data_IF_892999548139
#
_entry.id   IF_892999548139
#
_cell.length_a   1.000
_cell.length_b   1.000
_cell.length_c   1.000
_cell.angle_alpha   90.00
_cell.angle_beta   90.00
_cell.angle_gamma   90.00
#
_symmetry.space_group_name_H-M   'P 1'
#
loop_
_entity.id
_entity.type
_entity.pdbx_description
1 polymer ?
#
# COMPACT_ATOMS: atom_id res chain seq x y z
N UNK A 1 -51.95 72.53 -25.33
CA UNK A 1 -51.13 72.36 -25.20
C UNK A 1 -50.68 71.55 -24.04
N UNK A 2 -51.00 69.93 -24.30
CA UNK A 2 -50.35 68.92 -23.59
C UNK A 2 -48.81 68.54 -24.17
N UNK A 3 -47.85 68.74 -22.62
CA UNK A 3 -46.51 68.52 -22.65
C UNK A 3 -46.37 67.15 -23.17
N UNK A 4 -46.05 66.22 -23.93
CA UNK A 4 -45.50 64.82 -23.42
C UNK A 4 -44.47 64.80 -22.52
N UNK A 5 -44.12 64.36 -21.56
CA UNK A 5 -42.46 64.12 -20.94
C UNK A 5 -41.95 62.81 -21.84
N UNK A 6 -40.93 62.41 -21.87
CA UNK A 6 -40.14 61.31 -22.62
C UNK A 6 -40.05 60.79 -21.32
N UNK A 7 -40.36 58.94 -21.49
CA UNK A 7 -40.58 58.01 -20.88
C UNK A 7 -38.90 57.18 -20.77
N UNK A 8 -38.40 57.43 -19.55
CA UNK A 8 -37.28 56.78 -19.51
C UNK A 8 -37.22 55.82 -19.55
N UNK A 9 -36.23 55.24 -20.23
CA UNK A 9 -35.77 53.51 -20.29
C UNK A 9 -35.77 52.50 -19.01
N UNK A 10 -36.56 51.71 -18.88
CA UNK A 10 -36.34 50.90 -17.69
C UNK A 10 -35.06 49.93 -17.75
N UNK A 11 -34.24 49.99 -17.51
CA UNK A 11 -33.23 49.43 -16.68
C UNK A 11 -33.72 48.30 -16.29
N UNK A 12 -33.56 47.74 -17.58
CA UNK A 12 -33.67 45.63 -17.49
C UNK A 12 -32.92 45.47 -16.64
N UNK A 13 -32.53 44.79 -15.76
CA UNK A 13 -31.42 44.12 -15.12
C UNK A 13 -30.83 42.92 -15.55
N UNK A 14 -29.34 43.33 -16.74
CA UNK A 14 -29.01 42.20 -17.35
C UNK A 14 -29.23 40.64 -16.73
N UNK A 15 -30.14 40.13 -17.49
CA UNK A 15 -29.43 38.78 -17.10
C UNK A 15 -28.91 38.21 -16.52
N UNK A 16 -28.17 38.04 -15.70
CA UNK A 16 -26.39 37.73 -15.28
C UNK A 16 -26.22 36.51 -15.79
N UNK A 17 -25.01 36.50 -16.47
CA UNK A 17 -24.30 35.49 -17.04
C UNK A 17 -23.48 34.92 -15.82
N UNK A 18 -24.39 34.13 -15.31
CA UNK A 18 -23.69 32.87 -14.04
C UNK A 18 -22.72 31.48 -14.25
N UNK A 19 -21.84 31.49 -14.16
CA UNK A 19 -21.06 30.19 -14.45
C UNK A 19 -21.38 29.89 -13.18
N UNK A 20 -21.11 28.19 -13.41
CA UNK A 20 -20.76 27.35 -11.96
C UNK A 20 -19.44 27.14 -11.92
N UNK A 21 -19.09 26.84 -10.68
CA UNK A 21 -17.81 25.65 -10.60
C UNK A 21 -17.91 25.19 -9.17
N UNK A 22 -16.89 24.28 -8.96
CA UNK A 22 -16.59 23.52 -7.87
C UNK A 22 -15.84 23.66 -7.03
N UNK A 23 -15.60 23.86 -5.84
CA UNK A 23 -14.56 24.62 -4.23
C UNK A 23 -14.63 23.74 -3.53
N UNK A 24 -13.69 23.07 -3.18
CA UNK A 24 -13.64 22.07 -2.46
C UNK A 24 -14.45 20.41 -2.37
N UNK A 25 -15.28 20.42 -3.26
CA UNK A 25 -16.45 19.97 -3.97
C UNK A 25 -17.74 20.34 -3.37
N UNK A 26 -18.11 21.54 -3.40
CA UNK A 26 -18.91 22.21 -3.31
C UNK A 26 -19.31 22.92 -4.59
N UNK A 27 -20.75 23.06 -5.23
CA UNK A 27 -21.11 23.55 -6.31
C UNK A 27 -21.66 25.09 -5.72
N UNK A 28 -20.47 26.47 -6.56
CA UNK A 28 -21.01 28.00 -6.46
C UNK A 28 -21.41 28.05 -7.64
N UNK A 29 -22.18 29.13 -7.27
CA UNK A 29 -22.69 29.84 -8.82
C UNK A 29 -21.56 31.37 -8.70
N UNK A 30 -20.71 31.81 -9.73
CA UNK A 30 -19.92 32.94 -10.27
C UNK A 30 -20.92 33.79 -11.22
N UNK A 31 -20.49 35.17 -10.97
CA UNK A 31 -21.53 35.84 -11.86
C UNK A 31 -20.84 36.22 -13.32
N UNK A 32 -19.92 35.78 -13.22
CA UNK A 32 -18.79 35.78 -14.41
C UNK A 32 -18.47 34.54 -15.11
N UNK A 33 -17.79 34.92 -16.25
CA UNK A 33 -17.40 33.71 -16.63
C UNK A 33 -15.68 33.87 -16.96
N UNK A 34 -15.59 35.09 -16.34
CA UNK A 34 -14.01 35.59 -16.35
C UNK A 34 -13.52 36.13 -15.19
N UNK A 35 -14.45 35.51 -14.03
CA UNK A 35 -14.06 35.86 -12.54
C UNK A 35 -12.06 36.17 -12.31
N UNK A 36 -12.31 36.50 -11.39
CA UNK A 36 -10.86 36.61 -10.40
C UNK A 36 -10.91 35.80 -9.71
N UNK A 37 -9.73 35.21 -8.66
CA UNK A 37 -9.82 34.31 -8.01
C UNK A 37 -10.60 34.87 -6.66
N UNK A 38 -10.41 36.14 -6.45
CA UNK A 38 -11.09 37.16 -5.23
C UNK A 38 -12.33 36.77 -5.48
N UNK A 39 -13.15 37.01 -6.92
CA UNK A 39 -14.83 36.56 -6.81
C UNK A 39 -14.73 35.32 -6.83
N UNK A 40 -13.76 35.03 -6.73
CA UNK A 40 -14.60 32.96 -6.85
C UNK A 40 -14.49 32.51 -5.34
N UNK A 41 -13.84 33.29 -4.64
CA UNK A 41 -12.97 32.87 -2.94
C UNK A 41 -14.56 33.58 -2.50
N UNK A 42 -14.80 34.97 -2.51
CA UNK A 42 -15.98 35.94 -2.08
C UNK A 42 -17.43 35.22 -2.46
N UNK A 43 -17.73 34.45 -3.68
CA UNK A 43 -19.02 33.31 -4.00
C UNK A 43 -18.93 32.42 -3.19
N UNK A 44 -17.92 31.85 -2.47
CA UNK A 44 -18.20 30.51 -1.92
C UNK A 44 -18.49 31.45 -0.21
N UNK A 45 -17.98 32.28 -0.19
CA UNK A 45 -18.25 32.70 0.95
C UNK A 45 -17.11 32.66 2.12
N UNK A 46 -15.61 33.07 1.89
CA UNK A 46 -14.18 32.49 2.16
C UNK A 46 -13.86 33.70 2.38
N UNK A 47 -13.93 34.70 3.47
CA UNK A 47 -13.61 35.61 4.14
C UNK A 47 -13.15 35.50 5.45
N UNK A 48 -12.19 36.17 5.34
CA UNK A 48 -11.02 37.73 4.40
C UNK A 48 -10.76 36.88 2.97
N UNK A 49 -11.11 37.32 1.75
CA UNK A 49 -10.25 36.21 0.44
C UNK A 49 -8.69 36.43 0.62
N UNK A 50 -7.97 37.83 1.70
CA UNK A 50 -6.77 37.57 1.30
C UNK A 50 -6.16 36.13 2.33
N UNK A 51 -6.54 35.41 3.33
CA UNK A 51 -6.24 34.66 3.88
C UNK A 51 -6.30 33.12 3.46
N UNK A 52 -6.69 33.37 2.04
CA UNK A 52 -6.93 31.91 1.01
C UNK A 52 -6.56 31.90 -0.03
N UNK A 53 -5.68 30.72 -0.03
CA UNK A 53 -5.31 30.44 -1.27
C UNK A 53 -6.27 29.94 -2.05
N UNK A 54 -6.15 29.63 -3.34
CA UNK A 54 -6.99 29.54 -4.39
C UNK A 54 -5.92 28.52 -5.37
N UNK A 55 -6.54 27.08 -5.52
CA UNK A 55 -5.86 26.52 -6.53
C UNK A 55 -6.54 25.84 -7.88
N UNK A 56 -5.91 25.61 -8.70
CA UNK A 56 -6.98 25.57 -10.01
C UNK A 56 -6.81 23.32 -10.20
N UNK A 57 -7.84 23.15 -10.06
CA UNK A 57 -7.50 21.52 -9.73
C UNK A 57 -8.18 20.72 -10.89
N UNK A 58 -7.43 21.30 -11.99
CA UNK A 58 -8.00 20.05 -13.63
C UNK A 58 -8.44 18.78 -13.56
N UNK A 59 -9.38 18.28 -14.46
CA UNK A 59 -9.31 16.69 -14.50
C UNK A 59 -8.01 15.94 -14.92
N UNK A 60 -7.59 16.58 -15.63
CA UNK A 60 -6.15 16.01 -15.71
C UNK A 60 -5.03 17.06 -15.51
N UNK A 61 -4.14 16.75 -15.14
CA UNK A 61 -2.74 17.52 -14.74
C UNK A 61 -2.88 18.32 -13.05
N UNK A 62 -1.82 19.06 -13.20
CA UNK A 62 -1.62 19.39 -11.32
C UNK A 62 -2.20 20.31 -10.94
N UNK A 63 -2.39 20.97 -9.89
CA UNK A 63 -2.58 21.68 -8.89
C UNK A 63 -2.00 23.07 -9.55
N UNK A 64 -2.59 24.29 -9.53
CA UNK A 64 -1.66 25.24 -9.91
C UNK A 64 -2.07 26.52 -9.38
N UNK A 65 -1.42 27.33 -8.51
CA UNK A 65 -1.60 28.58 -7.60
C UNK A 65 -2.37 29.56 -8.76
N UNK A 66 -3.50 30.13 -8.20
CA UNK A 66 -4.02 31.08 -8.78
C UNK A 66 -3.74 32.84 -8.20
N UNK A 67 -3.50 34.06 -8.43
CA UNK A 67 -3.28 34.65 -7.63
C UNK A 67 -4.45 35.17 -7.47
N UNK A 68 -4.62 36.23 -6.62
CA UNK A 68 -5.98 36.87 -5.93
C UNK A 68 -6.98 37.86 -7.07
N UNK A 69 -5.93 38.79 -8.08
CA UNK A 69 -6.71 39.44 -8.91
C UNK A 69 -6.21 38.87 -10.47
N UNK A 70 -5.72 37.41 -10.23
CA UNK A 70 -5.69 36.53 -11.57
C UNK A 70 -7.23 36.55 -12.26
N UNK A 71 -7.13 36.81 -13.80
CA UNK A 71 -8.86 36.12 -13.96
C UNK A 71 -8.68 34.85 -14.52
N UNK A 72 -9.37 34.20 -14.47
CA UNK A 72 -9.84 32.77 -14.70
C UNK A 72 -10.94 32.54 -16.16
N UNK A 73 -10.36 32.18 -17.17
CA UNK A 73 -11.62 31.87 -18.24
C UNK A 73 -12.40 30.17 -17.69
N UNK A 74 -13.34 30.67 -17.18
CA UNK A 74 -14.27 29.30 -17.06
C UNK A 74 -14.97 28.65 -18.19
N UNK A 75 -15.15 27.38 -18.38
CA UNK A 75 -15.24 26.87 -19.75
C UNK A 75 -16.86 26.75 -20.07
N UNK A 76 -16.89 27.26 -21.19
CA UNK A 76 -18.46 27.62 -21.60
C UNK A 76 -19.43 26.01 -22.08
N UNK A 77 -18.15 24.99 -22.52
CA UNK A 77 -18.70 23.69 -22.91
C UNK A 77 -19.52 22.67 -22.23
N UNK A 78 -19.98 23.39 -21.10
CA UNK A 78 -21.19 22.65 -19.50
C UNK A 78 -19.80 21.47 -19.13
N UNK A 79 -18.10 21.80 -18.69
CA UNK A 79 -17.92 21.23 -17.63
C UNK A 79 -17.97 22.07 -17.01
N UNK A 80 -17.65 21.45 -15.68
CA UNK A 80 -17.41 22.64 -14.52
C UNK A 80 -16.06 22.81 -13.89
N UNK A 81 -15.40 23.96 -13.97
CA UNK A 81 -14.42 23.82 -12.85
C UNK A 81 -13.85 23.96 -11.83
N UNK A 82 -13.11 22.79 -11.56
CA UNK A 82 -13.08 22.38 -10.04
C UNK A 82 -11.89 23.64 -9.21
N UNK A 83 -11.84 23.82 -7.74
CA UNK A 83 -11.14 24.44 -7.42
C UNK A 83 -10.49 24.10 -6.20
N UNK A 84 -9.53 24.05 -5.08
CA UNK A 84 -9.24 23.79 -3.90
C UNK A 84 -8.89 25.09 -3.31
N UNK A 85 -9.72 25.64 -2.04
CA UNK A 85 -9.13 26.79 -1.50
C UNK A 85 -9.17 26.05 -0.41
N UNK A 86 -7.65 27.17 0.15
CA UNK A 86 -7.22 26.70 1.78
C UNK A 86 -6.94 27.82 2.37
N UNK A 87 -7.04 27.68 3.58
CA UNK A 87 -6.72 28.90 4.33
C UNK A 87 -5.06 28.69 4.76
N UNK A 88 -4.43 29.55 4.68
CA UNK A 88 -2.78 29.71 4.17
C UNK A 88 -2.20 31.03 4.00
N UNK A 89 -1.11 30.98 4.52
CA UNK A 89 -0.07 32.72 4.04
C UNK A 89 1.05 31.90 3.18
N UNK A 90 0.97 30.85 2.51
CA UNK A 90 1.96 30.96 1.97
C UNK A 90 1.77 29.11 0.71
N UNK A 91 2.14 29.19 -0.37
CA UNK A 91 1.68 28.26 -1.48
C UNK A 91 3.40 27.22 -1.48
N UNK A 92 3.40 25.86 -1.17
CA UNK A 92 4.34 25.21 -1.37
C UNK A 92 4.26 23.91 -2.74
N UNK A 93 5.53 23.74 -3.04
CA UNK A 93 5.44 23.16 -4.36
C UNK A 93 5.86 21.54 -4.12
N UNK A 94 5.25 20.37 -4.77
CA UNK A 94 5.76 19.08 -4.38
C UNK A 94 5.96 18.63 -5.85
N UNK A 95 6.69 17.54 -6.15
CA UNK A 95 6.58 16.48 -7.52
C UNK A 95 5.67 15.12 -7.51
N UNK A 96 4.97 14.68 -7.64
CA UNK A 96 4.79 13.56 -8.10
C UNK A 96 4.56 13.28 -9.29
N UNK A 97 4.81 11.78 -9.71
CA UNK A 97 4.98 11.63 -10.83
C UNK A 97 5.67 12.61 -12.19
N UNK A 98 6.71 12.85 -11.98
CA UNK A 98 7.05 14.37 -12.34
C UNK A 98 6.56 15.22 -12.64
N UNK A 99 5.24 15.52 -12.08
CA UNK A 99 4.22 16.13 -12.46
C UNK A 99 4.59 17.43 -11.33
N UNK A 100 4.90 18.67 -10.96
CA UNK A 100 4.48 19.62 -10.15
C UNK A 100 3.17 20.18 -9.77
N UNK A 101 3.18 19.70 -8.56
CA UNK A 101 1.56 20.37 -7.37
C UNK A 101 1.77 21.39 -6.94
N UNK A 102 0.65 22.42 -6.50
CA UNK A 102 0.66 23.64 -5.81
C UNK A 102 0.15 22.80 -5.29
N UNK A 103 0.13 23.41 -3.38
CA UNK A 103 -0.29 23.03 -2.16
C UNK A 103 0.09 23.99 -1.15
N UNK A 104 -1.11 24.10 0.24
CA UNK A 104 -1.04 25.30 0.82
C UNK A 104 -1.33 24.27 2.12
N UNK A 105 -0.55 24.48 3.43
CA UNK A 105 -0.80 23.93 4.72
C UNK A 105 -0.23 22.47 4.61
N UNK A 106 -0.54 21.61 5.83
CA UNK A 106 -0.08 20.00 5.87
C UNK A 106 -0.68 19.65 4.38
N UNK A 107 0.72 18.50 4.05
CA UNK A 107 -0.11 17.88 3.13
C UNK A 107 0.12 16.37 3.47
N UNK A 108 -1.13 15.38 3.90
CA UNK A 108 -1.68 14.36 4.28
C UNK A 108 -1.20 13.77 2.92
N UNK A 109 -0.59 12.03 2.82
CA UNK A 109 -1.10 10.70 2.06
C UNK A 109 -2.04 11.13 1.24
N UNK A 110 -3.88 10.97 2.08
CA UNK A 110 -4.68 11.36 1.08
C UNK A 110 -4.56 12.31 0.33
N UNK A 111 -4.32 13.68 0.87
CA UNK A 111 -4.20 14.91 -0.34
C UNK A 111 -3.39 14.40 -0.93
N UNK A 112 -2.30 14.38 -1.08
CA UNK A 112 -1.30 13.58 -2.64
C UNK A 112 -2.02 12.75 -3.54
N UNK A 113 -2.64 11.80 -2.83
CA UNK A 113 -3.67 10.74 -3.34
C UNK A 113 -5.05 11.04 -3.96
N UNK A 114 -5.81 12.71 -3.48
CA UNK A 114 -6.91 13.27 -3.88
C UNK A 114 -6.42 14.32 -4.88
N UNK A 115 -5.41 14.78 -4.85
CA UNK A 115 -5.14 15.74 -6.01
C UNK A 115 -4.32 15.45 -7.08
N UNK A 116 -3.38 14.12 -7.24
CA UNK A 116 -2.74 13.65 -7.70
C UNK A 116 -3.84 12.41 -8.31
N UNK A 117 -5.03 12.03 -8.32
CA UNK A 117 -5.73 10.95 -8.48
C UNK A 117 -5.59 10.34 -8.63
N UNK A 118 -4.88 9.40 -7.40
CA UNK A 118 -3.86 8.20 -7.61
C UNK A 118 -4.91 7.52 -6.93
N UNK A 119 -5.26 5.65 -7.48
CA UNK A 119 -5.85 4.92 -7.16
C UNK A 119 -5.68 4.18 -6.36
N UNK A 120 -6.56 3.73 -5.56
CA UNK A 120 -6.31 2.92 -3.89
C UNK A 120 -5.70 1.89 -4.28
N UNK A 121 -5.59 1.35 -5.81
CA UNK A 121 -4.46 -0.25 -6.14
C UNK A 121 -3.00 0.62 -6.00
N UNK A 122 -2.90 1.89 -6.40
CA UNK A 122 -1.75 2.15 -6.03
C UNK A 122 -0.95 2.79 -4.71
N UNK A 123 0.12 2.50 -4.33
CA UNK A 123 1.44 3.22 -3.51
C UNK A 123 1.51 4.22 -3.70
N UNK A 124 1.94 5.19 -2.64
CA UNK A 124 2.59 6.58 -2.76
C UNK A 124 4.29 6.48 -2.24
N UNK A 125 5.08 6.82 -2.63
CA UNK A 125 6.47 6.78 -1.97
C UNK A 125 6.89 8.15 -2.34
N UNK A 126 7.44 8.09 -0.97
CA UNK A 126 8.93 9.31 -1.35
C UNK A 126 10.05 8.72 -1.60
N UNK A 127 10.67 9.48 -2.82
CA UNK A 127 11.96 9.92 -3.01
C UNK A 127 12.53 10.18 -2.31
N UNK A 128 13.72 9.40 -1.85
CA UNK A 128 15.12 10.11 -1.13
C UNK A 128 16.24 10.51 -1.93
N UNK A 129 17.20 11.09 -1.75
CA UNK A 129 18.41 11.23 -2.50
C UNK A 129 20.04 9.70 -2.22
N UNK A 130 19.55 10.13 -1.01
CA UNK A 130 20.99 9.25 -0.19
C UNK A 130 19.86 8.14 0.92
N UNK A 131 19.33 7.93 0.45
CA UNK A 131 18.22 6.92 1.58
C UNK A 131 17.40 6.03 0.89
N UNK A 132 16.96 4.70 1.07
CA UNK A 132 15.76 4.32 0.77
C UNK A 132 14.65 4.78 0.69
N UNK A 133 14.01 4.57 -0.30
CA UNK A 133 12.39 5.59 -0.74
C UNK A 133 11.70 5.07 0.45
N UNK A 134 10.93 5.69 1.50
CA UNK A 134 9.93 5.42 1.93
C UNK A 134 8.19 5.41 1.54
N UNK A 135 7.53 4.24 1.67
CA UNK A 135 6.24 4.49 1.69
C UNK A 135 5.71 5.12 2.62
N UNK A 136 4.89 5.98 1.83
CA UNK A 136 3.64 7.13 2.36
C UNK A 136 2.52 6.19 3.06
N UNK A 137 2.58 5.59 4.22
CA UNK A 137 1.77 5.25 4.48
C UNK A 137 0.16 5.82 5.19
N UNK A 138 -1.16 5.71 5.10
CA UNK A 138 -2.13 6.34 5.37
C UNK A 138 -2.00 7.33 6.76
N UNK A 139 -2.57 8.25 6.39
CA UNK A 139 -2.16 9.03 7.48
C UNK A 139 -0.71 9.96 7.63
N UNK A 140 -0.15 9.67 6.81
CA UNK A 140 1.48 10.12 6.82
C UNK A 140 1.56 12.01 6.30
N UNK A 141 2.56 12.82 7.40
CA UNK A 141 2.13 13.92 6.72
C UNK A 141 3.96 14.25 5.87
N UNK A 142 3.73 14.93 5.36
CA UNK A 142 4.83 15.11 4.24
C UNK A 142 5.19 16.71 4.99
N UNK A 143 6.25 16.72 5.39
CA UNK A 143 6.59 18.25 5.07
C UNK A 143 7.39 18.80 4.23
N UNK A 144 6.46 19.73 3.57
CA UNK A 144 6.70 20.74 2.79
C UNK A 144 7.88 22.14 2.99
N UNK A 145 7.57 21.97 4.43
CA UNK A 145 8.55 23.04 5.15
C UNK A 145 10.44 22.98 4.86
N UNK A 146 10.43 21.77 4.84
CA UNK A 146 12.08 21.03 4.53
C UNK A 146 12.66 21.63 2.73
N UNK A 147 13.73 22.29 3.61
CA UNK A 147 14.66 22.32 2.03
C UNK A 147 14.76 21.57 1.44
N UNK A 148 14.11 22.32 -0.09
CA UNK A 148 14.04 21.39 -1.59
C UNK A 148 12.38 21.16 -1.61
N UNK A 149 11.83 20.35 -2.83
CA UNK A 149 11.12 20.16 -3.11
C UNK A 149 10.59 18.84 -3.11
N UNK A 150 9.82 17.96 -2.49
CA UNK A 150 9.40 16.78 -2.07
C UNK A 150 9.17 16.10 -3.70
N UNK A 151 9.76 14.88 -3.85
CA UNK A 151 9.77 14.39 -4.57
C UNK A 151 8.96 12.59 -4.87
N UNK A 152 8.00 12.96 -5.18
CA UNK A 152 6.84 11.33 -4.98
C UNK A 152 6.42 10.54 -6.47
N UNK A 153 6.23 9.32 -6.06
CA UNK A 153 6.13 8.38 -7.04
C UNK A 153 5.19 7.53 -6.80
N UNK A 154 3.90 7.40 -7.79
CA UNK A 154 2.81 6.28 -7.62
C UNK A 154 3.53 4.93 -8.47
N UNK A 155 3.33 3.39 -7.62
CA UNK A 155 3.61 2.58 -8.54
C UNK A 155 2.32 1.28 -7.94
N UNK A 156 2.09 0.85 -8.79
CA UNK A 156 0.94 -0.57 -8.33
C UNK A 156 1.71 -1.30 -6.82
N UNK A 157 0.65 -1.55 -6.15
CA UNK A 157 0.52 -1.97 -5.32
C UNK A 157 1.14 -3.59 -5.26
N UNK A 158 1.69 -3.93 -4.59
CA UNK A 158 2.29 -5.52 -4.57
C UNK A 158 1.61 -6.35 -3.42
N UNK A 159 0.12 -7.22 -3.28
CA UNK A 159 -0.29 -7.70 -2.43
C UNK A 159 0.90 -9.24 -2.11
N UNK A 160 0.62 -9.69 -0.75
CA UNK A 160 1.71 -10.91 -0.66
C UNK A 160 1.02 -11.88 0.43
N UNK A 161 1.45 -12.59 -0.16
CA UNK A 161 0.34 -14.25 0.47
C UNK A 161 1.38 -15.22 0.45
N UNK A 162 1.70 -15.68 1.85
CA UNK A 162 2.55 -16.78 2.18
C UNK A 162 2.11 -18.34 1.81
N UNK A 163 2.57 -18.66 0.88
CA UNK A 163 1.58 -19.96 0.15
C UNK A 163 2.77 -21.08 0.97
N UNK A 164 2.27 -21.71 2.03
CA UNK A 164 3.04 -23.21 2.36
C UNK A 164 4.88 -22.64 2.66
N UNK A 165 5.25 -21.12 2.82
CA UNK A 165 6.33 -20.79 2.96
C UNK A 165 6.85 -20.20 1.87
N UNK A 166 6.33 -20.28 0.51
CA UNK A 166 6.45 -19.46 -0.37
C UNK A 166 5.73 -18.19 -0.46
N UNK A 167 6.10 -17.27 -0.69
CA UNK A 167 5.94 -15.44 -0.88
C UNK A 167 5.45 -15.30 -2.12
N UNK A 168 4.17 -15.59 -2.41
CA UNK A 168 3.39 -14.95 -4.22
C UNK A 168 3.26 -13.71 -3.90
N UNK A 169 3.83 -12.95 -4.92
CA UNK A 169 3.41 -11.47 -4.97
C UNK A 169 1.91 -11.33 -6.01
N UNK A 170 0.64 -10.81 -5.56
CA UNK A 170 -0.07 -10.70 -6.15
C UNK A 170 -0.09 -9.08 -6.79
N UNK A 171 -1.02 -8.83 -8.29
CA UNK A 171 -1.37 -7.06 -8.59
C UNK A 171 -2.81 -6.66 -7.97
N UNK A 172 -3.43 -7.81 -7.87
CA UNK A 172 -4.81 -7.54 -7.33
C UNK A 172 -4.85 -8.10 -5.91
N UNK A 173 -5.87 -7.19 -5.28
CA UNK A 173 -6.14 -7.55 -4.02
C UNK A 173 -7.12 -8.64 -3.41
N UNK A 174 -7.20 -9.75 -4.65
CA UNK A 174 -8.32 -10.69 -4.58
C UNK A 174 -6.97 -12.23 -4.96
N UNK A 175 -7.00 -13.07 -4.14
CA UNK A 175 -6.41 -13.98 -5.46
C UNK A 175 -7.01 -15.99 -5.13
N UNK A 176 -7.27 -16.30 -5.83
CA UNK A 176 -8.11 -17.50 -6.21
C UNK A 176 -7.28 -18.53 -5.36
N UNK A 177 -7.23 -19.72 -4.60
CA UNK A 177 -6.43 -20.26 -4.04
C UNK A 177 -5.54 -21.19 -4.97
N UNK A 178 -6.60 -21.65 -5.88
CA UNK A 178 -6.07 -22.38 -7.64
C UNK A 178 -4.72 -21.77 -7.83
N UNK A 179 -5.27 -20.31 -8.19
CA UNK A 179 -3.74 -19.60 -8.71
C UNK A 179 -2.52 -19.26 -7.66
N UNK A 180 -3.13 -18.90 -6.12
CA UNK A 180 -1.90 -18.94 -5.57
C UNK A 180 -1.01 -20.09 -4.96
N UNK A 181 -1.78 -21.42 -5.29
CA UNK A 181 -0.60 -22.75 -5.28
C UNK A 181 -0.16 -22.75 -6.78
N UNK A 182 -0.67 -22.50 -7.93
CA UNK A 182 0.46 -22.86 -9.33
C UNK A 182 1.52 -21.47 -9.02
N UNK A 183 1.46 -19.82 -8.43
CA UNK A 183 2.15 -19.51 -8.33
C UNK A 183 3.51 -19.39 -7.65
N UNK A 184 2.41 -20.77 -7.05
CA UNK A 184 4.43 -20.81 -5.43
C UNK A 184 4.57 -22.22 -6.19
N UNK A 185 4.48 -22.68 -7.33
CA UNK A 185 4.91 -23.71 -8.35
C UNK A 185 4.33 -24.74 -7.74
N UNK A 186 2.73 -24.98 -6.71
CA UNK A 186 2.42 -26.24 -5.99
C UNK A 186 1.35 -26.55 -6.92
N UNK A 187 1.51 -27.92 -7.34
CA UNK A 187 0.50 -28.76 -8.05
C UNK A 187 -0.69 -28.37 -6.93
N UNK A 188 -1.99 -27.92 -7.69
CA UNK A 188 -3.17 -27.81 -6.85
C UNK A 188 -4.31 -29.17 -6.70
N UNK A 189 -4.01 -29.97 -7.79
CA UNK A 189 -4.86 -31.07 -7.84
C UNK A 189 -4.07 -32.29 -7.09
N UNK A 190 -2.91 -32.16 -6.02
CA UNK A 190 -2.47 -33.50 -5.34
C UNK A 190 -3.03 -33.54 -4.11
N UNK A 191 -4.40 -33.21 -4.11
CA UNK A 191 -5.40 -33.36 -2.86
C UNK A 191 -4.83 -32.49 -1.67
N UNK A 192 -4.87 -31.19 -1.40
CA UNK A 192 -4.84 -30.87 -0.19
C UNK A 192 -5.74 -30.47 0.51
N UNK A 193 -5.50 -30.76 2.34
CA UNK A 193 -6.33 -29.65 2.88
C UNK A 193 -5.40 -28.56 2.74
N UNK A 194 -6.36 -27.88 2.46
CA UNK A 194 -5.84 -26.10 2.78
C UNK A 194 -6.39 -25.63 3.87
N UNK A 195 -5.36 -24.74 4.77
CA UNK A 195 -5.99 -23.78 5.60
C UNK A 195 -5.14 -22.62 5.57
N UNK A 196 -6.38 -21.34 5.31
CA UNK A 196 -6.10 -20.18 5.38
C UNK A 196 -5.77 -19.96 7.12
N UNK A 197 -4.53 -19.21 6.91
CA UNK A 197 -4.50 -18.19 8.60
C UNK A 197 -4.27 -16.63 8.50
N UNK A 198 -4.89 -16.08 8.89
CA UNK A 198 -5.07 -14.65 8.63
C UNK A 198 -5.03 -13.79 9.97
N UNK A 199 -4.56 -13.19 10.06
CA UNK A 199 -3.85 -12.49 11.54
C UNK A 199 -4.96 -12.25 12.39
N UNK A 200 -5.46 -12.10 13.82
CA UNK A 200 -6.41 -12.10 14.34
C UNK A 200 -7.98 -12.74 14.48
N UNK A 201 -7.42 -13.66 13.16
CA UNK A 201 -8.75 -14.93 13.08
C UNK A 201 -8.32 -16.23 13.46
N UNK A 202 -9.28 -17.04 13.58
CA UNK A 202 -9.18 -18.63 13.60
C UNK A 202 -8.82 -18.88 12.47
N UNK A 203 -7.81 -20.17 12.25
CA UNK A 203 -7.50 -20.87 11.10
C UNK A 203 -8.99 -21.25 10.60
N UNK A 204 -8.98 -21.34 9.11
CA UNK A 204 -10.07 -21.66 8.52
C UNK A 204 -10.09 -22.38 7.49
N UNK A 205 -10.17 -23.81 7.13
CA UNK A 205 -9.96 -24.44 5.77
C UNK A 205 -10.66 -23.45 4.64
N UNK A 206 -10.38 -23.54 3.51
CA UNK A 206 -10.66 -23.25 2.08
C UNK A 206 -10.29 -24.08 1.37
N UNK A 207 -11.50 -24.04 0.38
CA UNK A 207 -11.07 -25.04 -1.36
C UNK A 207 -10.33 -23.74 -2.01
N UNK A 208 -10.09 -24.90 -2.89
CA UNK A 208 -9.38 -24.57 -4.37
C UNK A 208 -9.79 -23.17 -5.24
N UNK A 209 -11.29 -23.35 -5.05
CA UNK A 209 -12.18 -22.32 -5.71
C UNK A 209 -12.51 -20.58 -4.80
N UNK A 210 -12.00 -20.80 -3.86
CA UNK A 210 -12.62 -19.63 -2.87
C UNK A 210 -11.06 -18.76 -3.40
N UNK A 211 -11.68 -17.49 -2.92
CA UNK A 211 -10.98 -16.17 -3.06
C UNK A 211 -10.30 -15.42 -1.45
N UNK A 212 -9.29 -15.24 -1.78
CA UNK A 212 -8.46 -14.62 -0.46
C UNK A 212 -8.49 -13.30 -0.53
N UNK A 213 -8.80 -12.55 0.29
CA UNK A 213 -8.99 -10.86 0.12
C UNK A 213 -7.32 -10.75 1.12
N UNK A 214 -6.47 -10.16 -0.16
CA UNK A 214 -4.90 -9.62 0.65
C UNK A 214 -4.98 -8.03 1.48
N UNK A 215 -5.87 -7.88 1.17
CA UNK A 215 -6.24 -6.02 1.72
C UNK A 215 -6.14 -6.06 3.38
N UNK A 216 -6.15 -6.88 3.92
CA UNK A 216 -6.22 -6.68 5.47
C UNK A 216 -4.80 -6.92 5.71
N UNK A 217 -4.19 -6.08 7.59
CA UNK A 217 -3.21 -5.63 7.42
C UNK A 217 -2.69 -6.98 8.00
N UNK A 218 -1.48 -7.37 7.67
CA UNK A 218 -0.71 -8.05 7.55
C UNK A 218 -0.61 -9.08 6.21
N UNK A 219 0.51 -10.86 6.66
CA UNK A 219 0.46 -11.31 5.68
C UNK A 219 -0.04 -12.47 6.10
N UNK A 220 -1.07 -13.07 4.86
CA UNK A 220 -2.62 -13.82 4.73
C UNK A 220 -1.41 -15.20 4.66
N UNK A 221 -1.61 -16.57 5.49
CA UNK A 221 -0.93 -17.91 5.25
C UNK A 221 -1.65 -18.66 4.84
N UNK A 222 -1.22 -19.41 3.56
CA UNK A 222 -1.78 -20.70 2.86
C UNK A 222 -1.06 -22.15 3.91
N UNK A 223 -1.62 -23.02 4.98
CA UNK A 223 -1.06 -23.92 5.35
C UNK A 223 -1.34 -25.56 4.19
N UNK A 224 -0.62 -26.06 3.72
CA UNK A 224 -1.35 -26.97 2.91
C UNK A 224 -0.99 -28.34 3.71
N UNK A 225 -2.03 -29.63 3.69
CA UNK A 225 -1.92 -30.88 4.71
C UNK A 225 -1.85 -31.87 3.62
N UNK A 226 -1.38 -32.90 3.46
CA UNK A 226 -1.87 -33.39 2.20
C UNK A 226 -3.15 -34.45 2.92
N UNK A 227 -4.07 -34.80 1.69
CA UNK A 227 -5.30 -35.62 2.47
C UNK A 227 -5.09 -37.03 2.21
N UNK A 228 -3.71 -37.14 1.55
CA UNK A 228 -3.78 -38.71 1.23
C UNK A 228 -3.25 -39.43 2.46
N UNK A 229 -3.74 -39.92 3.73
CA UNK A 229 -3.29 -40.57 4.63
C UNK A 229 -2.75 -41.85 3.67
N UNK A 230 -1.75 -42.04 3.61
CA UNK A 230 -1.33 -43.17 2.30
C UNK A 230 -0.18 -43.56 3.14
N UNK A 231 -0.01 -44.33 4.09
CA UNK A 231 0.90 -45.19 4.91
C UNK A 231 2.31 -45.77 4.09
N UNK A 232 3.09 -44.50 4.06
CA UNK A 232 4.38 -44.88 3.64
C UNK A 232 5.15 -43.88 2.34
N UNK A 233 4.19 -42.99 1.99
CA UNK A 233 4.67 -42.33 0.70
C UNK A 233 4.28 -40.48 0.86
N UNK A 234 5.74 -39.97 0.85
CA UNK A 234 5.24 -38.44 1.18
C UNK A 234 5.40 -37.82 0.16
N UNK A 235 4.64 -37.18 -0.98
CA UNK A 235 4.60 -37.04 -2.26
C UNK A 235 4.84 -35.09 -1.91
N UNK A 236 5.74 -34.92 -1.53
CA UNK A 236 5.97 -33.57 -1.35
C UNK A 236 7.62 -33.88 -2.02
N UNK A 237 8.31 -33.55 -3.04
CA UNK A 237 9.62 -33.71 -3.26
C UNK A 237 10.35 -32.70 -2.43
N UNK A 238 10.67 -33.64 -1.17
CA UNK A 238 11.34 -33.02 -0.32
C UNK A 238 12.75 -32.63 -0.69
N UNK A 239 13.24 -32.51 -0.62
CA UNK A 239 14.48 -31.94 -1.44
C UNK A 239 15.78 -32.43 -0.67
N UNK A 240 16.49 -34.22 -1.18
CA UNK A 240 17.22 -35.00 -0.69
C UNK A 240 18.58 -34.75 -1.47
N UNK A 241 19.14 -33.60 -1.09
CA UNK A 241 20.12 -33.62 -2.28
C UNK A 241 21.36 -34.26 -2.16
N UNK A 242 21.50 -34.52 -0.42
CA UNK A 242 22.24 -35.68 -0.01
C UNK A 242 21.86 -36.26 1.29
N UNK A 243 22.14 -37.59 1.55
CA UNK A 243 22.10 -38.37 2.36
C UNK A 243 22.56 -38.18 3.52
N UNK A 244 21.30 -37.63 5.24
CA UNK A 244 22.24 -38.14 6.62
C UNK A 244 22.22 -39.49 6.72
N UNK A 245 22.96 -39.54 8.27
CA UNK A 245 23.13 -40.77 8.82
C UNK A 245 21.75 -41.46 9.20
N UNK A 246 21.48 -42.60 8.32
CA UNK A 246 20.41 -43.72 8.97
C UNK A 246 19.91 -42.95 10.40
N UNK A 247 20.43 -42.84 11.28
CA UNK A 247 19.66 -42.32 12.69
C UNK A 247 19.22 -41.29 13.18
N UNK A 248 20.29 -40.41 12.84
CA UNK A 248 19.57 -39.10 12.30
C UNK A 248 18.32 -38.82 11.24
N UNK A 249 18.03 -39.63 10.22
CA UNK A 249 16.75 -39.25 9.48
C UNK A 249 15.75 -39.96 10.32
N UNK A 250 16.29 -41.33 10.91
CA UNK A 250 15.15 -41.83 11.92
C UNK A 250 14.95 -40.97 12.99
N UNK A 251 15.45 -40.18 13.77
CA UNK A 251 15.20 -39.38 15.00
C UNK A 251 14.16 -37.83 14.36
N UNK A 252 14.81 -37.64 12.85
CA UNK A 252 13.71 -36.44 12.50
C UNK A 252 12.87 -36.92 12.58
N UNK A 253 12.29 -38.05 11.50
CA UNK A 253 11.09 -38.61 11.50
C UNK A 253 10.63 -38.94 12.33
N UNK A 254 11.03 -39.62 13.60
CA UNK A 254 10.12 -39.96 14.67
C UNK A 254 9.79 -38.82 16.09
N UNK A 255 10.44 -37.99 15.22
CA UNK A 255 9.66 -36.39 15.59
C UNK A 255 8.55 -35.70 15.01
N UNK A 256 8.57 -35.96 14.09
CA UNK A 256 7.45 -35.41 12.86
C UNK A 256 7.94 -34.09 12.35
N UNK A 257 9.02 -34.17 12.47
CA UNK A 257 9.39 -32.94 11.66
C UNK A 257 9.52 -32.51 10.64
N UNK A 258 9.24 -31.61 9.54
CA UNK A 258 9.24 -31.60 8.73
C UNK A 258 11.30 -30.80 7.96
N UNK A 259 11.54 -31.93 7.42
CA UNK A 259 13.06 -31.17 7.19
C UNK A 259 13.36 -32.03 5.90
N UNK A 260 14.46 -31.34 5.27
CA UNK A 260 15.19 -30.85 3.91
C UNK A 260 16.62 -31.16 4.26
N UNK A 261 17.27 -31.39 3.01
CA UNK A 261 18.62 -31.69 2.84
C UNK A 261 18.99 -30.98 1.17
N UNK A 262 19.98 -29.99 1.00
CA UNK A 262 20.09 -28.72 0.26
C UNK A 262 21.64 -28.47 0.03
N UNK A 263 22.03 -28.66 -0.98
CA UNK A 263 23.56 -28.79 -1.59
C UNK A 263 23.50 -27.99 -2.47
N UNK A 264 24.40 -26.88 -2.18
CA UNK A 264 24.19 -25.58 -3.07
C UNK A 264 26.26 -25.13 -3.11
N UNK A 265 26.24 -26.05 -2.78
CA UNK A 265 28.02 -26.10 -2.58
C UNK A 265 28.41 -26.49 -0.96
N UNK A 266 27.01 -25.85 -0.33
CA UNK A 266 27.86 -26.40 1.37
C UNK A 266 26.05 -27.67 1.66
N UNK A 267 26.61 -27.97 2.53
CA UNK A 267 25.50 -29.45 2.59
C UNK A 267 24.89 -28.37 4.02
N UNK A 268 23.70 -28.39 4.12
CA UNK A 268 22.66 -27.75 4.62
C UNK A 268 21.53 -29.04 5.22
N UNK A 269 21.24 -28.44 6.15
CA UNK A 269 19.55 -29.77 7.16
C UNK A 269 18.81 -28.51 7.46
N UNK A 270 17.89 -28.29 6.71
CA UNK A 270 16.69 -27.38 6.92
C UNK A 270 15.54 -27.92 7.81
N UNK A 271 15.18 -27.37 8.66
CA UNK A 271 14.21 -27.95 10.14
C UNK A 271 12.56 -26.79 9.69
N UNK A 272 11.80 -27.33 8.62
CA UNK A 272 11.05 -26.32 9.22
C UNK A 272 10.19 -26.22 10.53
N UNK A 273 9.88 -25.32 10.82
CA UNK A 273 8.49 -24.93 11.97
C UNK A 273 8.85 -25.55 13.12
N UNK A 274 10.50 -25.44 13.08
CA UNK A 274 10.72 -26.08 14.39
C UNK A 274 10.46 -25.23 15.72
N UNK A 275 9.90 -26.20 16.59
CA UNK A 275 9.44 -25.78 17.60
C UNK A 275 10.49 -24.86 18.71
N UNK A 276 10.02 -24.21 18.90
CA UNK A 276 10.94 -22.55 20.08
C UNK A 276 10.52 -22.92 21.33
N UNK A 277 11.61 -23.38 22.71
CA UNK A 277 11.27 -23.67 23.95
C UNK A 277 10.67 -22.56 24.70
N UNK A 278 10.32 -22.57 25.40
CA UNK A 278 9.66 -21.09 26.32
C UNK A 278 10.63 -20.46 26.33
N UNK A 279 10.43 -18.70 26.32
CA UNK A 279 11.48 -18.28 26.98
C UNK A 279 11.87 -17.39 25.65
N UNK A 280 11.33 -17.06 24.32
CA UNK A 280 11.32 -16.78 23.35
C UNK A 280 10.15 -15.98 22.92
N UNK A 281 10.28 -14.86 21.69
CA UNK A 281 8.88 -14.03 21.48
C UNK A 281 8.31 -15.23 20.22
N UNK A 282 9.40 -16.05 19.51
CA UNK A 282 8.55 -16.90 18.39
C UNK A 282 8.45 -18.18 18.93
N UNK A 283 7.52 -18.97 18.63
CA UNK A 283 6.91 -20.24 18.63
C UNK A 283 7.43 -21.25 18.11
N UNK A 284 7.72 -20.94 16.71
CA UNK A 284 8.50 -21.65 16.26
C UNK A 284 9.59 -20.70 14.87
N UNK A 285 10.30 -21.36 14.57
CA UNK A 285 11.64 -20.88 13.76
C UNK A 285 12.06 -21.96 12.47
N UNK A 286 12.54 -21.26 11.28
CA UNK A 286 13.29 -22.28 10.29
C UNK A 286 14.56 -22.71 10.98
N UNK A 287 14.81 -23.83 10.99
CA UNK A 287 16.31 -23.74 11.20
C UNK A 287 17.34 -24.65 10.51
N UNK A 288 18.17 -24.05 9.87
CA UNK A 288 19.48 -24.15 9.15
C UNK A 288 20.93 -24.64 9.63
N UNK A 289 20.87 -25.57 9.53
CA UNK A 289 22.36 -26.71 9.74
C UNK A 289 23.11 -26.88 9.02
N UNK A 290 24.24 -26.16 8.85
CA UNK A 290 25.41 -26.72 8.25
C UNK A 290 26.10 -27.71 8.19
N UNK A 291 25.99 -28.75 7.42
CA UNK A 291 26.14 -30.76 7.62
C UNK A 291 27.83 -30.56 7.05
N UNK A 292 28.66 -30.48 7.91
CA UNK A 292 30.16 -30.83 7.38
C UNK A 292 30.07 -31.82 6.18
N UNK A 293 30.73 -32.31 5.21
CA UNK A 293 31.50 -33.33 4.19
C UNK A 293 31.90 -34.30 4.99
N UNK A 294 32.49 -34.40 5.73
CA UNK A 294 33.05 -35.47 6.93
C UNK A 294 32.29 -35.64 8.00
N UNK A 295 30.82 -34.88 7.94
CA UNK A 295 30.17 -35.49 9.24
C UNK A 295 30.05 -37.27 9.23
N UNK A 296 30.34 -38.08 10.45
CA UNK A 296 29.62 -37.54 11.72
C UNK A 296 31.39 -37.35 12.18
N UNK A 297 32.57 -37.42 11.44
CA UNK A 297 34.15 -36.74 12.16
C UNK A 297 34.04 -35.48 12.39
N UNK A 298 33.68 -34.78 11.49
CA UNK A 298 33.23 -33.20 11.74
C UNK A 298 32.41 -33.20 12.60
N UNK A 299 32.55 -31.83 13.79
CA UNK A 299 31.21 -31.93 14.73
C UNK A 299 30.31 -30.71 13.88
N UNK A 300 29.43 -30.76 13.76
CA UNK A 300 28.09 -30.12 13.77
C UNK A 300 28.96 -28.51 14.96
N UNK A 301 29.10 -27.56 13.85
CA UNK A 301 29.70 -25.98 14.86
C UNK A 301 28.32 -24.97 14.90
N UNK A 302 27.59 -24.91 14.16
CA UNK A 302 26.56 -23.42 14.47
C UNK A 302 25.25 -24.02 13.31
N UNK A 303 24.01 -23.59 13.89
CA UNK A 303 22.95 -23.54 13.16
C UNK A 303 22.56 -22.17 13.32
N UNK A 304 21.69 -21.60 12.10
CA UNK A 304 20.86 -20.51 11.78
C UNK A 304 19.74 -20.07 12.06
N UNK A 305 18.55 -19.16 12.75
CA UNK A 305 17.19 -19.32 13.14
C UNK A 305 16.76 -18.16 12.10
N UNK A 306 15.24 -18.24 11.17
CA UNK A 306 14.84 -17.21 10.59
C UNK A 306 13.83 -17.54 10.70
N UNK A 307 12.68 -16.55 11.14
CA UNK A 307 13.48 -15.50 11.88
C UNK A 307 14.16 -15.64 13.22
N UNK A 308 14.96 -14.56 13.32
CA UNK A 308 16.01 -14.72 14.49
C UNK A 308 14.85 -14.85 16.02
N UNK A 309 15.72 -15.33 16.85
CA UNK A 309 15.18 -15.81 18.15
C UNK A 309 15.16 -14.69 19.64
N UNK A 310 14.50 -13.88 19.00
CA UNK A 310 15.12 -12.69 20.49
C UNK A 310 13.86 -13.36 21.83
N UNK A 311 15.09 -13.12 22.99
CA UNK A 311 14.61 -13.98 24.35
C UNK A 311 13.60 -12.40 25.04
N UNK A 312 12.65 -13.46 25.38
CA UNK A 312 11.61 -12.55 26.08
C UNK A 312 12.56 -11.84 27.46
N UNK A 313 12.40 -10.73 27.37
CA UNK A 313 12.84 -10.37 28.54
C UNK A 313 12.15 -10.10 29.57
N UNK A 314 12.66 -10.69 30.67
CA UNK A 314 11.91 -10.51 32.26
C UNK A 314 12.52 -9.78 32.73
N UNK A 315 11.43 -8.70 32.94
CA UNK A 315 12.04 -7.54 33.93
C UNK A 315 12.88 -7.95 35.25
N UNK A 316 13.99 -7.91 35.52
CA UNK A 316 14.54 -8.19 37.14
C UNK A 316 13.98 -7.61 38.31
N UNK A 317 13.66 -8.63 39.04
CA UNK A 317 12.76 -8.14 40.40
C UNK A 317 13.29 -6.89 41.19
N UNK A 318 12.82 -5.67 41.34
CA UNK A 318 13.26 -4.76 42.13
C UNK A 318 13.37 -5.15 43.65
#
# INVERSE_FOLDING_TARGET
>A
MTTDLPLTPSHQPNAGHSAVVKINGEMVDVRDWAPTARQILAAAGLQPVTEYVLLSWPEHGPTEELGLDETISLPRNGSVAEFLAMQADAVFYFMLNDLRFAWAGLLTTEDVRKVGRVPNTMEVWLEYRDEPDMELEEGAVVNLLAPGVERMYSRRRKWKLDVHGVLVESLEPEIVVRDALLLAGIDPDQGWIIRLKVRGEPKREVGLADSIDLTKPGIERLQLISDTINNGEIPCSVRRDFALLAKDETYLDARGLFWETVDDGRRWLLIRDYPVPKGYLQTSTCLAIEIPQNYPVAEIDMFYCNPDLPPVLVPLPS
#
